data_IF_403780261232
#
_entry.id   IF_403780261232
#
_cell.length_a   1.000
_cell.length_b   1.000
_cell.length_c   1.000
_cell.angle_alpha   90.00
_cell.angle_beta   90.00
_cell.angle_gamma   90.00
#
_symmetry.space_group_name_H-M   'P 1'
#
loop_
_entity.id
_entity.type
_entity.pdbx_description
1 polymer ?
#
# COMPACT_ATOMS: atom_id res chain seq x y z
N UNK A 1 -4.02 13.79 -21.91
CA UNK A 1 -3.01 13.59 -20.70
C UNK A 1 -1.67 14.07 -21.73
N UNK A 2 -0.92 15.08 -20.60
CA UNK A 2 0.31 15.80 -21.10
C UNK A 2 1.74 15.30 -19.93
N UNK A 3 2.44 14.67 -21.38
CA UNK A 3 3.55 14.32 -20.56
C UNK A 3 4.15 15.50 -19.97
N UNK A 4 4.61 14.76 -18.80
CA UNK A 4 5.40 16.27 -17.79
C UNK A 4 7.36 16.33 -18.34
N UNK A 5 7.62 14.85 -18.90
CA UNK A 5 9.22 15.09 -19.37
C UNK A 5 9.10 16.18 -20.83
N UNK A 6 8.19 16.27 -21.73
CA UNK A 6 8.29 16.55 -22.69
C UNK A 6 7.58 18.02 -23.16
N UNK A 7 6.43 17.57 -22.06
CA UNK A 7 5.07 18.47 -22.07
C UNK A 7 4.31 18.29 -23.74
N UNK A 8 4.49 17.54 -23.91
CA UNK A 8 3.53 17.38 -25.20
C UNK A 8 2.46 16.54 -24.75
N UNK A 9 1.19 17.12 -25.43
CA UNK A 9 -0.22 15.83 -25.11
C UNK A 9 -0.08 14.79 -25.76
N UNK A 10 -1.11 13.64 -25.42
CA UNK A 10 -1.42 12.46 -26.06
C UNK A 10 -0.23 11.36 -25.51
N UNK A 11 0.19 10.95 -24.70
CA UNK A 11 1.16 10.35 -23.71
C UNK A 11 1.48 10.58 -22.55
N UNK A 12 1.64 9.27 -21.87
CA UNK A 12 1.90 9.44 -20.50
C UNK A 12 3.55 9.73 -20.59
N UNK A 13 4.34 9.77 -19.32
CA UNK A 13 5.51 10.20 -19.18
C UNK A 13 6.20 8.90 -19.72
N UNK A 14 6.00 7.51 -19.42
CA UNK A 14 6.24 6.11 -19.78
C UNK A 14 6.52 6.07 -21.11
N UNK A 15 5.35 6.77 -21.62
CA UNK A 15 5.76 6.56 -23.05
C UNK A 15 6.31 7.67 -23.91
N UNK A 16 6.82 8.53 -23.39
CA UNK A 16 7.97 9.79 -23.74
C UNK A 16 8.97 9.38 -25.02
N UNK A 17 9.17 9.63 -26.15
CA UNK A 17 9.76 9.63 -27.46
C UNK A 17 11.00 10.02 -26.75
N UNK A 18 11.33 11.08 -25.92
CA UNK A 18 12.46 11.82 -25.31
C UNK A 18 13.21 10.64 -24.78
N UNK A 19 12.22 10.28 -23.73
CA UNK A 19 13.33 8.63 -22.41
C UNK A 19 13.51 7.57 -23.58
N UNK A 20 13.16 7.57 -24.88
CA UNK A 20 13.62 6.02 -25.66
C UNK A 20 14.73 6.29 -26.29
N UNK A 21 14.99 7.79 -26.48
CA UNK A 21 16.77 7.92 -27.58
C UNK A 21 17.70 7.67 -26.46
N UNK A 22 17.20 7.83 -24.74
CA UNK A 22 18.58 7.81 -24.15
C UNK A 22 19.13 6.23 -24.09
N UNK A 23 18.20 5.67 -25.02
CA UNK A 23 18.60 3.70 -24.34
C UNK A 23 19.29 3.65 -25.61
N UNK A 24 19.40 4.05 -26.55
CA UNK A 24 20.61 3.25 -27.86
C UNK A 24 21.79 2.95 -27.67
N UNK A 25 21.59 2.13 -26.75
CA UNK A 25 22.47 1.00 -26.40
C UNK A 25 22.45 -0.42 -27.25
N UNK A 26 22.33 -0.64 -28.62
CA UNK A 26 22.34 -1.84 -29.17
C UNK A 26 21.38 -2.60 -28.72
N UNK A 27 19.89 -2.86 -29.87
CA UNK A 27 19.11 -4.17 -30.32
C UNK A 27 18.57 -3.73 -31.52
N UNK A 28 19.67 -4.95 -32.60
CA UNK A 28 18.86 -5.39 -33.59
C UNK A 28 17.50 -6.36 -33.28
N UNK A 29 16.88 -5.91 -34.29
CA UNK A 29 15.39 -6.17 -34.24
C UNK A 29 15.25 -7.93 -34.55
N UNK A 30 14.71 -8.65 -33.25
CA UNK A 30 13.72 -9.72 -33.55
C UNK A 30 12.10 -9.76 -33.18
N UNK A 31 11.24 -8.97 -34.43
CA UNK A 31 10.31 -9.71 -34.04
C UNK A 31 9.57 -11.23 -34.35
N UNK A 32 8.99 -11.55 -33.18
CA UNK A 32 8.28 -12.51 -33.38
C UNK A 32 7.44 -12.91 -31.58
N UNK A 33 6.24 -13.04 -31.35
CA UNK A 33 5.54 -12.64 -30.65
C UNK A 33 5.48 -13.72 -29.54
N UNK A 34 5.05 -13.45 -27.84
CA UNK A 34 4.09 -13.63 -27.16
C UNK A 34 4.60 -12.61 -25.87
N UNK A 35 2.78 -11.75 -25.68
CA UNK A 35 2.77 -10.90 -24.31
C UNK A 35 3.79 -11.88 -22.88
N UNK A 36 4.71 -11.82 -22.92
CA UNK A 36 5.10 -11.75 -21.42
C UNK A 36 4.67 -10.97 -20.50
N UNK A 37 3.61 -11.88 -19.64
CA UNK A 37 3.33 -11.38 -18.78
C UNK A 37 4.33 -11.40 -17.81
N UNK A 38 5.37 -9.95 -17.26
CA UNK A 38 6.30 -10.24 -16.69
C UNK A 38 5.85 -9.83 -15.31
N UNK A 39 6.02 -11.07 -14.58
CA UNK A 39 5.43 -11.04 -13.37
C UNK A 39 6.72 -10.24 -12.39
N UNK A 40 6.35 -9.31 -12.20
CA UNK A 40 7.32 -8.30 -11.38
C UNK A 40 7.57 -9.14 -9.99
N UNK A 41 8.31 -9.67 -9.66
CA UNK A 41 8.51 -10.16 -8.08
C UNK A 41 9.40 -9.03 -7.62
N UNK A 42 8.79 -8.96 -6.41
CA UNK A 42 9.18 -7.49 -5.59
C UNK A 42 10.02 -8.81 -4.25
N UNK A 43 11.12 -8.49 -3.81
CA UNK A 43 11.73 -9.08 -2.49
C UNK A 43 11.46 -8.23 -1.77
N UNK A 44 10.50 -8.41 -0.83
CA UNK A 44 10.67 -8.06 0.97
C UNK A 44 11.88 -8.20 1.38
N UNK A 45 12.46 -7.08 1.60
CA UNK A 45 13.92 -7.12 1.70
C UNK A 45 14.58 -7.97 2.92
N UNK A 46 15.21 -8.68 2.88
CA UNK A 46 15.82 -9.64 4.65
C UNK A 46 16.23 -9.38 4.67
N UNK A 47 16.71 -8.23 4.88
CA UNK A 47 18.13 -7.62 5.32
C UNK A 47 18.43 -8.01 6.87
N UNK A 48 17.51 -7.61 7.47
CA UNK A 48 17.48 -7.33 8.85
C UNK A 48 16.00 -8.23 9.41
N UNK A 49 15.30 -9.18 8.83
CA UNK A 49 14.05 -9.64 9.47
C UNK A 49 14.50 -10.85 10.17
N UNK A 50 14.08 -11.07 11.19
CA UNK A 50 13.70 -12.38 11.98
C UNK A 50 12.92 -12.76 11.62
N UNK A 51 13.31 -14.39 10.59
CA UNK A 51 12.64 -15.46 10.15
C UNK A 51 11.58 -16.09 10.36
N UNK A 52 11.16 -15.71 12.13
CA UNK A 52 10.65 -16.47 12.96
C UNK A 52 9.48 -15.24 13.01
N UNK A 53 9.52 -14.09 12.61
CA UNK A 53 8.65 -12.67 12.79
C UNK A 53 7.66 -12.82 11.38
N UNK A 54 6.29 -12.95 12.10
CA UNK A 54 4.82 -12.98 11.33
C UNK A 54 4.62 -11.73 11.00
N UNK A 55 5.66 -10.49 11.40
CA UNK A 55 5.42 -8.97 11.06
C UNK A 55 6.25 -8.41 9.62
N UNK A 56 6.02 -8.26 8.75
CA UNK A 56 5.98 -7.38 7.72
C UNK A 56 5.84 -5.75 7.86
N UNK A 57 6.94 -5.06 7.88
CA UNK A 57 6.71 -3.76 8.07
C UNK A 57 7.34 -2.75 6.87
N UNK A 58 6.36 -1.86 6.58
CA UNK A 58 6.52 -0.72 5.62
C UNK A 58 6.06 0.41 5.59
N UNK A 59 6.16 1.54 4.40
CA UNK A 59 5.58 2.47 4.04
C UNK A 59 5.01 2.02 3.00
N UNK A 60 2.99 2.65 3.26
CA UNK A 60 2.15 2.27 2.50
C UNK A 60 1.60 3.67 2.28
N UNK A 61 0.47 3.80 0.92
CA UNK A 61 -0.61 4.75 0.95
C UNK A 61 -1.92 4.17 1.73
N UNK A 62 -2.32 4.80 2.51
CA UNK A 62 -3.74 4.48 2.79
C UNK A 62 -4.55 5.38 2.89
N UNK A 63 -5.77 5.52 2.08
CA UNK A 63 -6.46 6.56 1.69
C UNK A 63 -5.24 7.57 0.65
N UNK A 64 -4.61 7.48 -0.13
CA UNK A 64 -3.51 8.39 -0.76
C UNK A 64 -2.66 9.03 0.73
N UNK A 65 -2.75 8.99 1.65
CA UNK A 65 -1.82 9.19 2.60
C UNK A 65 -0.88 7.88 2.93
N UNK A 66 0.29 8.64 3.22
CA UNK A 66 1.70 7.23 3.67
C UNK A 66 1.43 7.56 4.93
N UNK A 67 1.01 6.22 5.24
CA UNK A 67 1.33 5.53 6.71
C UNK A 67 2.53 4.21 7.31
N UNK A 68 2.64 4.26 7.71
CA UNK A 68 3.30 3.15 8.62
C UNK A 68 2.75 1.79 8.48
N UNK A 69 2.70 0.84 8.16
CA UNK A 69 1.83 -0.44 8.04
C UNK A 69 2.85 -1.58 8.47
N UNK A 70 2.18 -2.07 9.31
CA UNK A 70 2.55 -3.94 10.25
C UNK A 70 1.54 -4.67 9.19
N UNK A 71 1.70 -5.54 8.55
CA UNK A 71 1.62 -6.93 8.13
C UNK A 71 1.67 -7.60 9.09
N UNK A 72 0.74 -8.17 9.90
CA UNK A 72 0.68 -9.24 11.27
C UNK A 72 -0.50 -10.49 10.98
N UNK A 73 0.30 -11.66 10.37
CA UNK A 73 -0.88 -12.89 9.98
C UNK A 73 -1.45 -12.85 11.63
N UNK A 74 -0.87 -12.81 12.59
CA UNK A 74 -1.71 -12.83 13.84
C UNK A 74 -2.78 -12.22 14.59
N UNK A 75 -2.99 -10.71 13.49
CA UNK A 75 -4.00 -9.96 13.65
C UNK A 75 -5.16 -10.44 13.04
N UNK A 76 -6.45 -11.10 13.92
CA UNK A 76 -7.70 -11.37 13.65
C UNK A 76 -8.32 -9.92 13.08
N UNK A 77 -7.85 -8.73 13.56
CA UNK A 77 -8.48 -7.43 12.62
C UNK A 77 -7.48 -6.45 12.40
N UNK A 78 -7.57 -5.55 11.33
CA UNK A 78 -6.86 -3.60 10.89
C UNK A 78 -6.84 -2.93 12.01
N UNK A 79 -6.14 -1.94 12.03
CA UNK A 79 -6.23 -1.17 13.35
C UNK A 79 -5.44 -0.59 12.52
N UNK A 80 -5.93 0.86 13.43
CA UNK A 80 -5.30 2.37 12.97
C UNK A 80 -5.18 2.90 13.75
N UNK A 81 -4.41 3.89 13.91
CA UNK A 81 -3.92 4.79 15.39
C UNK A 81 -5.15 5.70 15.33
N UNK A 82 -5.82 6.49 16.45
CA UNK A 82 -6.99 7.37 16.19
C UNK A 82 -5.81 8.71 15.89
N UNK A 83 -5.11 8.48 16.22
CA UNK A 83 -4.17 10.01 15.14
C UNK A 83 -4.24 10.39 14.04
N UNK A 84 -3.88 8.99 13.48
CA UNK A 84 -3.76 8.91 11.63
C UNK A 84 -4.92 8.88 11.01
N UNK A 85 -5.68 7.99 11.68
CA UNK A 85 -7.90 8.29 11.27
C UNK A 85 -8.38 9.71 10.96
N UNK A 86 -7.87 10.73 11.76
CA UNK A 86 -8.61 11.88 11.27
C UNK A 86 -7.96 12.36 9.97
N UNK A 87 -6.95 11.84 9.61
CA UNK A 87 -6.38 12.36 8.04
C UNK A 87 -6.76 11.48 6.86
N UNK A 88 -7.82 10.42 7.34
CA UNK A 88 -8.18 9.33 6.40
C UNK A 88 -9.92 10.33 5.91
N UNK A 89 -10.21 10.88 6.68
CA UNK A 89 -11.58 11.76 6.18
C UNK A 89 -12.57 10.79 5.75
N UNK A 90 -12.62 9.21 6.34
CA UNK A 90 -13.81 8.50 6.62
C UNK A 90 -14.41 8.88 7.98
N UNK A 91 -16.03 8.35 7.65
CA UNK A 91 -16.96 8.59 8.64
C UNK A 91 -16.74 7.36 9.49
N UNK A 92 -16.66 7.44 11.05
CA UNK A 92 -17.03 6.41 11.48
C UNK A 92 -18.17 5.44 11.76
N UNK A 93 -18.46 4.41 11.55
CA UNK A 93 -19.72 3.42 12.25
C UNK A 93 -19.62 2.98 13.28
N UNK A 94 -20.65 2.93 14.22
CA UNK A 94 -20.57 2.49 14.91
C UNK A 94 -21.09 1.12 15.24
N UNK A 95 -20.93 0.37 15.56
CA UNK A 95 -21.20 -1.23 15.47
C UNK A 95 -21.70 -1.70 17.55
N UNK A 96 -22.62 -2.35 17.17
CA UNK A 96 -23.44 -2.93 18.03
C UNK A 96 -22.61 -3.46 18.96
N UNK A 97 -21.55 -4.54 19.26
CA UNK A 97 -20.25 -5.12 19.67
C UNK A 97 -19.22 -4.05 19.96
N UNK A 98 -18.98 -4.19 21.36
CA UNK A 98 -17.46 -3.48 21.49
C UNK A 98 -16.26 -4.59 21.28
N UNK A 99 -15.26 -4.20 21.03
CA UNK A 99 -14.04 -5.27 20.94
C UNK A 99 -12.63 -4.60 22.19
N UNK A 100 -12.48 -5.99 22.31
CA UNK A 100 -11.18 -5.36 23.40
C UNK A 100 -9.47 -5.91 22.42
N UNK A 101 -8.98 -4.70 22.74
CA UNK A 101 -7.87 -4.95 21.88
C UNK A 101 -7.09 -4.95 23.00
N UNK A 102 -6.31 -5.89 22.87
CA UNK A 102 -4.80 -6.13 23.86
C UNK A 102 -3.51 -5.85 23.34
N UNK A 103 -2.63 -4.94 23.33
CA UNK A 103 -1.37 -4.52 23.04
C UNK A 103 -0.48 -5.40 23.17
N UNK A 104 0.88 -5.58 22.81
CA UNK A 104 2.12 -6.09 23.20
C UNK A 104 2.19 -5.41 24.39
N UNK A 105 1.92 -4.44 24.85
CA UNK A 105 2.69 -3.75 26.30
C UNK A 105 1.51 -4.28 27.45
N UNK A 106 0.36 -4.90 27.08
CA UNK A 106 -0.71 -5.55 27.62
C UNK A 106 -1.79 -4.18 28.15
N UNK A 107 -1.95 -3.17 27.25
CA UNK A 107 -2.52 -2.16 27.31
C UNK A 107 -3.96 -2.93 26.97
N UNK A 108 -5.12 -2.34 27.47
CA UNK A 108 -6.84 -3.08 26.48
C UNK A 108 -7.45 -1.87 26.70
N UNK A 109 -7.24 -1.80 24.66
CA UNK A 109 -8.27 -0.82 24.29
C UNK A 109 -9.35 -0.67 24.33
N UNK A 110 -11.10 -0.06 24.21
CA UNK A 110 -11.85 -0.69 23.65
C UNK A 110 -12.78 -0.01 22.66
N UNK A 111 -12.86 -0.56 21.75
CA UNK A 111 -13.75 0.46 20.40
C UNK A 111 -14.95 -0.14 20.11
N UNK A 112 -15.77 0.59 19.78
CA UNK A 112 -16.72 -0.07 18.96
C UNK A 112 -17.08 0.79 17.52
N UNK A 113 -16.02 1.07 16.86
CA UNK A 113 -15.93 2.34 15.92
C UNK A 113 -15.06 1.27 14.97
N UNK A 114 -15.70 1.93 13.56
CA UNK A 114 -14.80 1.01 12.48
C UNK A 114 -14.48 2.10 11.33
N UNK A 115 -13.52 1.71 10.81
CA UNK A 115 -13.53 3.26 9.23
C UNK A 115 -13.56 1.64 8.08
N UNK A 116 -14.65 1.90 7.35
CA UNK A 116 -15.29 1.00 6.30
C UNK A 116 -14.84 1.76 4.80
N UNK A 117 -13.88 0.59 3.79
CA UNK A 117 -13.80 0.94 2.89
C UNK A 117 -12.77 1.70 2.76
N UNK A 118 -11.54 1.67 3.66
CA UNK A 118 -10.22 2.63 3.19
C UNK A 118 -9.61 1.76 1.87
N UNK A 119 -8.32 2.32 1.45
CA UNK A 119 -8.11 2.22 0.27
C UNK A 119 -6.50 2.00 0.84
N UNK A 120 -5.79 0.38 0.95
CA UNK A 120 -4.28 0.10 0.86
C UNK A 120 -4.19 0.34 -0.27
N UNK A 121 -3.29 1.05 -0.77
CA UNK A 121 -2.54 0.84 -1.83
C UNK A 121 -1.06 -0.39 -1.84
N UNK A 122 -0.85 -1.50 -2.22
CA UNK A 122 0.01 -2.31 -2.46
C UNK A 122 0.72 -2.96 -3.67
N UNK A 123 1.69 -2.19 -4.14
CA UNK A 123 2.48 -3.07 -5.34
C UNK A 123 1.57 -1.97 -6.75
N UNK A 124 0.95 -0.66 -6.22
CA UNK A 124 0.78 -0.19 -7.28
C UNK A 124 -0.93 -0.55 -7.57
N UNK A 125 -1.58 -1.39 -6.70
CA UNK A 125 -2.78 -2.27 -6.58
C UNK A 125 -3.79 -1.32 -5.22
N UNK A 126 -5.07 -0.90 -5.55
CA UNK A 126 -5.72 -0.35 -4.04
C UNK A 126 -6.34 -1.90 -3.81
N UNK A 127 -6.66 -1.69 -2.28
CA UNK A 127 -7.51 -2.61 -1.57
C UNK A 127 -8.45 -2.38 -0.52
N UNK A 128 -9.52 -2.73 -0.59
CA UNK A 128 -10.60 -1.89 0.29
C UNK A 128 -10.83 -3.24 1.63
N UNK A 129 -9.99 -2.11 2.70
CA UNK A 129 -10.13 -2.58 4.17
C UNK A 129 -10.97 -2.06 5.30
N UNK A 130 -11.57 -2.58 6.29
CA UNK A 130 -11.90 -1.93 7.37
C UNK A 130 -10.62 -2.01 8.09
N UNK A 131 -10.69 -0.81 9.20
CA UNK A 131 -10.13 0.07 9.47
C UNK A 131 -10.97 -0.38 11.52
N UNK A 132 -10.02 -0.71 12.39
CA UNK A 132 -10.43 -0.30 13.38
C UNK A 132 -9.80 0.85 14.40
N UNK A 133 -10.06 1.86 15.36
CA UNK A 133 -9.37 2.81 15.52
C UNK A 133 -9.08 2.62 16.80
N UNK A 134 -7.64 2.77 17.06
CA UNK A 134 -6.61 2.67 18.76
C UNK A 134 -6.05 3.34 19.22
N UNK A 135 -6.27 3.77 19.80
CA UNK A 135 -5.07 4.94 20.76
C UNK A 135 -3.73 3.90 20.66
N UNK A 136 -2.45 4.60 20.43
CA UNK A 136 -1.36 4.10 20.42
C UNK A 136 0.00 5.36 21.07
#
# INVERSE_FOLDING_TARGET
>A
VTCLECRRQGHYRSDCPKLKDQNRGNKTRNKNGIGEARGKAYVLGRGDANPDSNVVKGMFLLNNHSAFVLFDSGADRSFVSTTFSTLLDVTSDTLDVSYAIELADKRIYETNTILRGCTLGLLGHPFNIDLMPVEL
#
